data_IF_454633924154
#
_entry.id   IF_454633924154
#
_cell.length_a   1.000
_cell.length_b   1.000
_cell.length_c   1.000
_cell.angle_alpha   90.00
_cell.angle_beta   90.00
_cell.angle_gamma   90.00
#
_symmetry.space_group_name_H-M   'P 1'
#
loop_
_entity.id
_entity.type
_entity.pdbx_description
1 polymer ?
#
# COMPACT_ATOMS: atom_id res chain seq x y z
N UNK A 1 -17.66 -22.21 1.04
CA UNK A 1 -17.08 -23.14 0.32
C UNK A 1 -16.45 -23.70 1.44
N UNK A 2 -16.15 -25.30 0.88
CA UNK A 2 -15.75 -26.09 1.97
C UNK A 2 -14.62 -26.81 1.10
N UNK A 3 -13.59 -27.08 1.67
CA UNK A 3 -12.28 -27.30 0.60
C UNK A 3 -11.56 -28.13 1.35
N UNK A 4 -10.76 -28.95 0.95
CA UNK A 4 -9.14 -29.79 1.90
C UNK A 4 -8.70 -29.44 0.85
N UNK A 5 -7.66 -28.59 0.74
CA UNK A 5 -6.01 -28.49 0.22
C UNK A 5 -4.49 -29.60 0.82
N UNK A 6 -4.57 -30.99 -0.05
CA UNK A 6 -3.66 -31.69 0.62
C UNK A 6 -1.94 -31.39 -0.21
N UNK A 7 -1.30 -31.68 0.89
CA UNK A 7 0.44 -31.90 0.41
C UNK A 7 0.87 -30.72 -0.03
N UNK A 8 0.27 -29.92 0.59
CA UNK A 8 0.75 -28.04 0.13
C UNK A 8 2.12 -27.91 0.87
N UNK A 9 3.12 -27.34 0.58
CA UNK A 9 4.42 -26.91 1.22
C UNK A 9 4.09 -25.22 1.89
N UNK A 10 3.51 -24.96 2.92
CA UNK A 10 3.03 -24.11 3.73
C UNK A 10 4.12 -23.45 4.17
N UNK A 11 4.00 -21.98 4.46
CA UNK A 11 4.74 -20.80 4.32
C UNK A 11 4.14 -20.11 4.79
N UNK A 12 4.40 -19.58 5.80
CA UNK A 12 4.25 -18.20 6.41
C UNK A 12 5.68 -17.51 7.33
N UNK A 13 5.42 -16.31 7.64
CA UNK A 13 6.16 -15.74 8.60
C UNK A 13 7.21 -16.05 9.10
N UNK A 14 6.54 -17.07 10.08
CA UNK A 14 7.14 -17.97 11.76
C UNK A 14 7.58 -19.70 10.90
N UNK A 15 6.89 -20.04 9.86
CA UNK A 15 6.90 -22.04 10.03
C UNK A 15 6.97 -22.22 8.72
N UNK A 16 7.70 -23.34 8.36
CA UNK A 16 7.76 -23.73 7.01
C UNK A 16 7.43 -25.56 6.67
N UNK A 17 6.39 -25.79 6.23
CA UNK A 17 6.50 -27.95 6.41
C UNK A 17 5.31 -28.10 5.37
N UNK A 18 5.41 -29.35 5.36
CA UNK A 18 4.79 -29.87 3.95
C UNK A 18 3.32 -30.22 4.76
N UNK A 19 2.41 -30.24 4.61
CA UNK A 19 0.77 -30.44 5.09
C UNK A 19 -0.42 -30.31 4.78
N UNK A 20 -1.35 -30.19 5.50
CA UNK A 20 -3.03 -30.29 4.60
C UNK A 20 -3.70 -28.92 5.31
N UNK A 21 -4.40 -28.57 4.15
CA UNK A 21 -5.13 -26.78 5.26
C UNK A 21 -7.01 -27.36 4.89
N UNK A 22 -7.88 -27.57 6.03
CA UNK A 22 -9.33 -28.00 6.06
C UNK A 22 -10.06 -26.50 5.95
N UNK A 23 -10.69 -25.92 5.53
CA UNK A 23 -11.80 -24.79 5.21
C UNK A 23 -13.34 -25.31 4.84
N UNK A 24 -13.42 -24.87 6.31
CA UNK A 24 -14.99 -24.97 6.28
C UNK A 24 -15.43 -23.56 6.17
N UNK A 25 -16.83 -23.22 5.34
CA UNK A 25 -17.61 -22.25 5.29
C UNK A 25 -16.60 -20.54 5.06
N UNK A 26 -15.67 -21.22 4.48
CA UNK A 26 -14.60 -20.37 4.05
C UNK A 26 -12.93 -19.70 5.55
N UNK A 27 -13.02 -20.63 6.76
CA UNK A 27 -12.85 -20.29 7.81
C UNK A 27 -11.77 -21.60 7.63
N UNK A 28 -10.32 -21.45 7.85
CA UNK A 28 -9.13 -22.38 8.17
C UNK A 28 -10.06 -23.23 9.75
N UNK A 29 -10.46 -24.24 9.42
CA UNK A 29 -10.45 -24.66 10.98
C UNK A 29 -9.98 -26.07 10.78
N UNK A 30 -8.69 -26.69 10.93
CA UNK A 30 -7.96 -27.65 10.68
C UNK A 30 -6.13 -27.26 9.84
N UNK A 31 -5.27 -27.78 10.38
CA UNK A 31 -3.59 -27.70 9.50
C UNK A 31 -3.44 -28.68 10.45
N UNK A 32 -2.91 -29.44 9.45
CA UNK A 32 -2.25 -30.48 9.67
C UNK A 32 -1.20 -31.18 8.89
N UNK A 33 -0.45 -32.13 9.12
CA UNK A 33 0.47 -32.90 8.27
C UNK A 33 -0.58 -33.96 7.46
N UNK A 34 -1.80 -34.71 7.84
CA UNK A 34 -2.50 -35.14 7.14
C UNK A 34 -3.87 -35.35 7.37
N UNK A 35 -4.76 -34.85 7.03
CA UNK A 35 -6.43 -34.57 6.98
C UNK A 35 -7.07 -35.23 6.25
N UNK A 36 -8.29 -35.93 6.65
CA UNK A 36 -8.94 -36.97 6.49
C UNK A 36 -10.40 -36.17 6.28
N UNK A 37 -11.19 -35.90 5.29
CA UNK A 37 -12.34 -35.43 5.37
C UNK A 37 -13.41 -36.18 4.11
N UNK A 38 -14.73 -36.55 4.10
CA UNK A 38 -15.37 -37.15 3.27
C UNK A 38 -16.39 -36.13 2.95
N UNK A 39 -16.73 -36.27 1.68
CA UNK A 39 -17.88 -35.05 1.46
C UNK A 39 -17.52 -33.87 1.00
N UNK A 40 -16.15 -33.46 1.12
CA UNK A 40 -15.56 -32.01 0.62
C UNK A 40 -14.83 -32.01 -0.90
N UNK A 41 -14.27 -31.12 -1.71
CA UNK A 41 -13.93 -30.55 -2.76
C UNK A 41 -12.36 -31.02 -2.16
N UNK A 42 -11.39 -31.41 -2.90
CA UNK A 42 -10.10 -31.83 -2.65
C UNK A 42 -9.16 -31.18 -3.69
N UNK A 43 -8.26 -30.42 -3.02
CA UNK A 43 -7.17 -29.99 -3.98
C UNK A 43 -5.78 -30.59 -3.72
N UNK A 44 -5.49 -31.49 -4.92
CA UNK A 44 -3.96 -31.83 -4.17
C UNK A 44 -3.26 -31.01 -4.85
N UNK A 45 -2.10 -30.25 -3.76
CA UNK A 45 -1.30 -28.77 -3.97
C UNK A 45 -0.08 -29.74 -3.87
N UNK A 46 0.19 -30.89 -4.53
CA UNK A 46 1.72 -31.28 -4.21
C UNK A 46 3.09 -30.70 -5.23
N UNK A 47 4.16 -30.42 -4.61
CA UNK A 47 4.97 -29.34 -5.19
C UNK A 47 4.36 -28.32 -5.32
N UNK A 48 3.56 -27.56 -5.11
CA UNK A 48 2.90 -26.47 -4.84
C UNK A 48 2.95 -25.40 -3.08
N UNK A 49 3.56 -23.93 -3.44
CA UNK A 49 3.59 -23.72 -2.35
C UNK A 49 2.03 -22.81 -1.81
N UNK A 50 1.99 -23.18 -0.64
CA UNK A 50 0.01 -22.60 0.30
C UNK A 50 1.02 -21.65 1.07
N UNK A 51 0.65 -20.28 0.91
CA UNK A 51 1.48 -19.23 1.56
C UNK A 51 -0.07 -18.04 2.05
N UNK A 52 0.01 -17.09 3.11
CA UNK A 52 -0.94 -16.06 3.22
C UNK A 52 -1.25 -15.27 1.93
N UNK A 53 -2.43 -14.93 1.17
CA UNK A 53 -2.56 -13.96 0.00
C UNK A 53 -1.58 -12.81 0.46
N UNK A 54 -1.37 -11.99 -0.77
CA UNK A 54 -0.64 -10.62 -0.50
C UNK A 54 -1.41 -9.35 -0.35
N UNK A 55 -1.01 -8.45 0.02
CA UNK A 55 -1.72 -7.37 0.09
C UNK A 55 -1.10 -6.21 -0.87
N UNK A 56 -2.12 -5.55 -1.80
CA UNK A 56 -1.02 -4.38 -2.08
C UNK A 56 -1.29 -2.99 -1.36
N UNK A 57 -0.38 -2.37 -0.98
CA UNK A 57 -0.96 -1.09 0.02
C UNK A 57 -0.71 -0.37 -1.47
N UNK A 58 -0.89 0.11 -2.59
CA UNK A 58 -0.59 1.05 -3.16
C UNK A 58 -0.74 0.56 -4.66
N UNK A 59 -2.08 0.82 -5.15
CA UNK A 59 -2.27 0.45 -6.24
C UNK A 59 -3.43 2.12 -6.58
N UNK A 60 -3.00 1.51 -8.23
CA UNK A 60 -4.08 3.08 -8.81
C UNK A 60 -5.00 2.22 -9.81
N UNK A 61 -6.16 1.86 -9.33
CA UNK A 61 -7.31 1.77 -10.85
C UNK A 61 -7.87 2.70 -11.05
N UNK A 62 -7.44 3.89 -11.15
CA UNK A 62 -7.95 5.21 -11.84
C UNK A 62 -9.44 5.16 -11.84
N UNK A 63 -10.28 4.56 -11.28
CA UNK A 63 -11.73 4.39 -11.38
C UNK A 63 -11.85 5.25 -9.89
N UNK A 64 -12.96 6.24 -9.84
CA UNK A 64 -13.97 6.49 -11.46
C UNK A 64 -12.37 7.92 -12.18
N UNK A 65 -13.38 7.88 -13.37
CA UNK A 65 -12.76 8.93 -14.09
C UNK A 65 -11.76 9.09 -15.26
N UNK A 66 -10.87 7.82 -15.11
CA UNK A 66 -9.55 8.22 -15.65
C UNK A 66 -9.62 6.04 -16.56
N UNK A 67 -10.75 5.80 -16.16
CA UNK A 67 -10.74 4.00 -16.37
C UNK A 67 -10.50 3.88 -17.72
N UNK A 68 -9.53 4.69 -19.09
CA UNK A 68 -9.06 4.41 -20.18
C UNK A 68 -7.29 3.95 -19.86
N UNK A 69 -7.36 3.88 -18.61
CA UNK A 69 -5.70 3.50 -17.77
C UNK A 69 -5.54 2.04 -17.08
N UNK A 70 -6.81 2.13 -16.30
CA UNK A 70 -6.88 0.88 -15.70
C UNK A 70 -8.45 0.87 -15.16
N UNK A 71 -9.37 0.05 -15.14
CA UNK A 71 -10.57 0.39 -14.23
C UNK A 71 -10.67 -0.64 -12.93
N UNK A 72 -11.86 -1.18 -12.02
CA UNK A 72 -12.10 -1.18 -11.03
C UNK A 72 -12.38 -3.01 -11.37
N UNK A 73 -12.60 -3.48 -12.42
CA UNK A 73 -13.32 -4.50 -12.93
C UNK A 73 -11.09 -5.63 -13.56
N UNK A 74 -10.66 -5.07 -14.37
CA UNK A 74 -9.50 -5.00 -14.91
C UNK A 74 -8.51 -4.97 -13.92
N UNK A 75 -8.19 -4.38 -12.55
CA UNK A 75 -7.71 -4.09 -11.83
C UNK A 75 -7.91 -5.16 -10.84
N UNK A 76 -8.96 -5.63 -10.37
CA UNK A 76 -9.13 -6.45 -9.40
C UNK A 76 -8.86 -7.67 -10.00
N UNK A 77 -9.11 -8.13 -11.43
CA UNK A 77 -8.85 -9.09 -12.23
C UNK A 77 -6.81 -9.72 -11.93
N UNK A 78 -6.22 -8.31 -12.47
CA UNK A 78 -4.79 -8.51 -12.27
C UNK A 78 -4.85 -8.54 -11.26
N UNK A 79 -5.30 -8.07 -10.14
CA UNK A 79 -4.56 -8.38 -8.31
C UNK A 79 -4.53 -9.57 -8.07
N UNK A 80 -6.43 -10.13 -8.28
CA UNK A 80 -6.60 -11.47 -8.28
C UNK A 80 -5.56 -12.54 -8.96
N UNK A 81 -5.19 -12.25 -9.94
CA UNK A 81 -4.11 -13.26 -10.70
C UNK A 81 -3.05 -13.39 -10.50
N UNK A 82 -2.25 -12.46 -9.70
CA UNK A 82 -1.34 -11.96 -8.96
C UNK A 82 -0.98 -12.81 -7.57
N UNK A 83 -2.15 -13.33 -6.77
CA UNK A 83 -1.96 -14.09 -5.43
C UNK A 83 -2.90 -12.48 -4.89
N UNK A 84 -3.04 -11.68 -5.32
CA UNK A 84 -3.26 -10.87 -4.28
C UNK A 84 -4.82 -10.96 -3.78
N UNK A 85 -5.42 -10.48 -2.55
CA UNK A 85 -6.51 -10.76 -2.39
C UNK A 85 -7.16 -8.91 -1.67
N UNK A 86 -5.62 -8.50 -1.52
CA UNK A 86 -6.43 -7.24 -1.07
C UNK A 86 -5.91 -5.89 -1.46
N UNK A 87 -5.93 -4.88 -1.80
CA UNK A 87 -5.79 -3.26 -2.47
C UNK A 87 -6.03 -2.44 -1.85
N UNK A 88 -4.82 -1.55 -1.55
CA UNK A 88 -5.12 -0.12 -1.21
C UNK A 88 -5.01 0.55 -2.74
N UNK A 89 -6.31 1.70 -2.41
CA UNK A 89 -6.19 2.51 -4.02
C UNK A 89 -5.87 3.79 -3.40
N UNK A 90 -4.64 4.52 -4.30
CA UNK A 90 -4.65 5.93 -3.96
C UNK A 90 -5.30 6.69 -4.46
N UNK A 91 -5.84 7.93 -4.07
CA UNK A 91 -7.07 8.92 -4.08
C UNK A 91 -6.59 9.78 -5.60
N UNK A 92 -5.80 9.30 -6.32
CA UNK A 92 -5.85 10.07 -7.76
C UNK A 92 -6.65 9.93 -8.79
N UNK A 93 -8.06 9.57 -8.53
CA UNK A 93 -9.14 9.68 -9.65
C UNK A 93 -9.62 11.03 -10.47
N UNK A 94 -10.79 10.93 -10.87
CA UNK A 94 -11.64 12.28 -11.40
C UNK A 94 -12.67 11.91 -11.43
N UNK A 95 -13.40 12.69 -9.77
CA UNK A 95 -12.88 13.00 -9.42
C UNK A 95 -11.59 12.97 -8.51
N UNK A 96 -11.04 13.73 -7.78
CA UNK A 96 -10.24 13.24 -6.43
C UNK A 96 -10.67 12.67 -5.48
N UNK A 97 -10.42 11.76 -4.78
CA UNK A 97 -10.80 10.51 -3.95
C UNK A 97 -10.88 11.78 -2.34
N UNK A 98 -12.11 13.04 -2.64
CA UNK A 98 -12.01 13.88 -0.82
C UNK A 98 -13.48 13.60 -0.71
N UNK A 99 -14.11 12.87 -1.40
CA UNK A 99 -15.53 13.23 -0.56
C UNK A 99 -16.16 11.79 -0.42
N UNK A 100 -16.74 11.65 0.12
CA UNK A 100 -17.81 10.27 0.59
C UNK A 100 -18.44 9.82 -0.38
N UNK A 101 -18.91 10.33 -1.41
CA UNK A 101 -19.82 10.02 -2.70
C UNK A 101 -18.87 9.38 -3.64
N UNK A 102 -17.37 10.00 -3.63
CA UNK A 102 -16.70 9.39 -4.36
C UNK A 102 -16.12 8.12 -3.78
N UNK A 103 -15.72 7.49 -2.47
CA UNK A 103 -15.31 6.31 -1.49
C UNK A 103 -16.45 5.42 -1.91
N UNK A 104 -17.72 5.79 -1.14
CA UNK A 104 -19.04 5.19 -1.61
C UNK A 104 -19.32 4.76 -3.08
N UNK A 105 -18.65 5.57 -4.20
CA UNK A 105 -19.14 5.02 -5.15
C UNK A 105 -17.91 3.78 -5.58
N UNK A 106 -16.54 3.79 -5.51
CA UNK A 106 -15.26 3.26 -5.81
C UNK A 106 -15.68 1.66 -4.30
N UNK A 107 -16.14 1.80 -2.78
CA UNK A 107 -16.45 0.56 -2.63
C UNK A 107 -17.71 -0.56 -3.12
N UNK A 108 -18.73 0.56 -3.14
CA UNK A 108 -20.08 -0.03 -4.09
C UNK A 108 -19.23 -1.01 -5.22
N UNK A 109 -18.67 -0.64 -5.74
CA UNK A 109 -18.63 -0.76 -7.47
C UNK A 109 -17.21 -2.18 -7.11
N UNK A 110 -16.56 -2.38 -5.92
CA UNK A 110 -15.49 -2.88 -5.57
C UNK A 110 -16.10 -4.28 -4.71
N UNK A 111 -17.48 -3.89 -3.84
CA UNK A 111 -18.49 -5.43 -3.51
C UNK A 111 -19.36 -5.91 -5.07
N UNK A 112 -19.55 -4.92 -5.71
CA UNK A 112 -20.51 -5.72 -6.63
C UNK A 112 -19.25 -6.72 -7.96
N UNK A 113 -18.04 -6.51 -7.89
CA UNK A 113 -16.90 -7.18 -8.64
C UNK A 113 -16.86 -8.51 -7.96
N UNK A 114 -16.61 -7.83 -6.57
CA UNK A 114 -16.62 -9.31 -5.82
C UNK A 114 -15.32 -10.25 -5.88
N UNK A 115 -14.17 -9.82 -6.32
CA UNK A 115 -12.74 -10.61 -6.92
C UNK A 115 -11.79 -10.56 -5.28
N UNK A 116 -11.78 -8.81 -5.42
CA UNK A 116 -10.82 -8.79 -3.99
C UNK A 116 -11.03 -7.72 -3.07
N UNK A 117 -10.77 -7.79 -1.94
CA UNK A 117 -11.14 -6.38 -0.76
C UNK A 117 -10.34 -4.70 -0.99
N UNK A 118 -11.20 -3.84 -1.23
CA UNK A 118 -10.50 -2.93 -1.74
C UNK A 118 -10.59 -1.59 -0.58
N UNK A 119 -9.59 -1.14 -0.41
CA UNK A 119 -9.51 -0.11 0.65
C UNK A 119 -8.98 1.13 -0.15
N UNK A 120 -10.19 2.17 -0.18
CA UNK A 120 -10.12 3.28 -0.75
C UNK A 120 -9.20 4.55 0.27
N UNK A 121 -7.72 4.69 -0.04
CA UNK A 121 -7.26 6.18 0.44
C UNK A 121 -8.50 7.43 0.11
N UNK A 122 -8.37 8.36 0.94
CA UNK A 122 -8.88 9.66 1.20
C UNK A 122 -8.10 10.78 0.97
N UNK A 123 -8.13 11.84 0.29
CA UNK A 123 -6.73 12.68 -0.09
C UNK A 123 -6.23 13.35 1.16
N UNK A 124 -5.08 14.18 1.52
CA UNK A 124 -4.93 14.54 2.43
C UNK A 124 -5.67 15.98 2.73
N UNK A 125 -5.19 16.68 1.46
CA UNK A 125 -5.20 17.81 1.04
C UNK A 125 -6.35 17.69 0.37
N UNK A 126 -7.95 18.73 0.46
CA UNK A 126 -9.06 18.64 -0.60
C UNK A 126 -8.96 18.97 -1.99
N UNK A 127 -8.66 17.91 -2.63
CA UNK A 127 -8.76 18.04 -4.32
C UNK A 127 -7.42 18.12 -4.44
N UNK A 128 -6.70 17.64 -4.11
CA UNK A 128 -4.91 17.58 -3.48
C UNK A 128 -4.60 19.21 -3.53
N UNK A 129 -5.17 20.27 -3.31
CA UNK A 129 -5.24 21.54 -2.90
C UNK A 129 -3.89 21.84 -2.68
N UNK A 130 -3.64 21.31 -1.48
CA UNK A 130 -2.81 21.43 -0.70
C UNK A 130 -2.45 22.61 0.64
N UNK A 131 -3.85 23.02 0.94
CA UNK A 131 -4.05 24.13 1.41
C UNK A 131 -5.22 23.94 2.73
N UNK A 132 -6.37 22.72 2.39
CA UNK A 132 -7.27 22.71 3.75
C UNK A 132 -7.48 21.17 3.56
N UNK A 133 -7.35 20.55 4.93
CA UNK A 133 -8.44 19.38 5.63
C UNK A 133 -9.34 18.68 5.80
N UNK A 134 -10.05 20.30 5.47
CA UNK A 134 -11.62 20.09 6.28
C UNK A 134 -12.13 18.79 6.00
N UNK A 135 -12.48 18.82 4.45
CA UNK A 135 -12.84 17.36 4.28
C UNK A 135 -13.01 16.64 5.03
N UNK A 136 -11.79 15.74 5.39
CA UNK A 136 -11.86 14.63 6.84
C UNK A 136 -12.76 14.37 7.72
N UNK A 137 -13.37 15.79 8.25
CA UNK A 137 -13.78 16.19 9.07
C UNK A 137 -15.20 15.40 8.91
N UNK A 138 -15.68 14.45 7.83
CA UNK A 138 -16.80 13.94 6.66
C UNK A 138 -16.49 12.70 7.52
N UNK A 139 -15.25 12.42 7.53
CA UNK A 139 -14.87 10.50 7.61
C UNK A 139 -14.55 10.06 9.11
N UNK A 140 -14.85 11.21 9.79
CA UNK A 140 -14.44 11.06 11.47
C UNK A 140 -15.15 9.39 12.07
N UNK A 141 -16.12 9.43 11.58
CA UNK A 141 -17.01 7.69 11.66
C UNK A 141 -16.71 6.81 11.06
N UNK A 142 -16.28 7.27 10.26
CA UNK A 142 -15.64 5.81 9.04
C UNK A 142 -14.68 4.94 9.18
N UNK A 143 -15.37 3.86 9.89
CA UNK A 143 -14.41 2.56 10.08
C UNK A 143 -13.81 1.38 9.11
N UNK A 144 -13.91 2.14 7.89
CA UNK A 144 -13.29 1.07 6.81
C UNK A 144 -12.23 1.95 6.18
N UNK A 145 -12.47 4.05 6.26
CA UNK A 145 -10.81 4.51 6.11
C UNK A 145 -9.75 4.01 6.93
N UNK A 146 -8.73 3.69 6.25
CA UNK A 146 -7.29 3.10 6.79
C UNK A 146 -6.53 4.39 6.54
N UNK A 147 -6.32 4.69 5.72
CA UNK A 147 -5.15 5.71 5.19
C UNK A 147 -5.80 6.59 4.48
N UNK A 148 -5.14 7.89 4.55
CA UNK A 148 -4.98 9.00 3.85
C UNK A 148 -3.63 9.54 3.16
N UNK A 149 -3.75 9.81 1.57
CA UNK A 149 -3.05 10.50 1.04
C UNK A 149 -2.59 11.46 -0.19
N UNK A 150 -2.13 12.32 -0.54
CA UNK A 150 -1.60 12.97 -1.88
C UNK A 150 -1.06 12.83 -2.47
N UNK A 151 -1.26 11.08 -2.93
CA UNK A 151 0.25 10.39 -3.87
C UNK A 151 0.00 11.06 -5.17
N UNK A 152 1.14 10.97 -5.89
CA UNK A 152 1.11 11.61 -7.20
C UNK A 152 1.57 13.21 -7.11
N UNK A 153 1.24 14.00 -5.72
CA UNK A 153 1.54 15.27 -5.62
C UNK A 153 2.05 15.65 -4.55
N UNK A 154 2.16 15.18 -3.40
CA UNK A 154 2.63 15.21 -2.37
C UNK A 154 2.62 16.80 -1.43
N UNK A 155 2.57 16.85 0.15
CA UNK A 155 2.14 18.05 0.81
C UNK A 155 3.26 18.54 0.79
N UNK A 156 3.21 20.21 0.48
CA UNK A 156 4.46 21.06 0.65
C UNK A 156 4.10 21.74 1.87
N UNK A 157 3.02 21.86 2.42
CA UNK A 157 3.34 22.88 3.33
C UNK A 157 3.42 22.29 4.96
N UNK A 158 4.60 22.03 5.49
CA UNK A 158 4.64 20.89 6.86
C UNK A 158 3.77 21.34 7.78
N UNK A 159 2.57 22.56 7.79
CA UNK A 159 1.89 22.84 8.83
C UNK A 159 0.64 22.33 8.39
N UNK A 160 -0.17 22.09 7.16
CA UNK A 160 -1.14 21.01 7.05
C UNK A 160 0.02 19.54 6.82
N UNK A 161 0.63 19.35 6.63
CA UNK A 161 0.92 18.06 6.80
C UNK A 161 0.90 17.67 8.17
N UNK A 162 1.11 18.21 9.36
CA UNK A 162 1.13 18.02 10.76
C UNK A 162 -0.35 18.32 11.29
N UNK A 163 -1.04 18.88 10.75
CA UNK A 163 -2.46 19.05 11.33
C UNK A 163 -2.92 17.62 10.61
N UNK A 164 -2.41 17.17 9.33
CA UNK A 164 -3.07 15.85 8.76
C UNK A 164 -2.69 14.88 9.72
N UNK A 165 -1.57 14.57 10.12
CA UNK A 165 -0.70 13.73 10.90
C UNK A 165 -1.47 13.69 12.71
N UNK A 166 -2.06 14.77 12.81
CA UNK A 166 -2.65 14.86 14.13
C UNK A 166 -3.93 14.31 14.22
N UNK A 167 -4.59 14.73 12.87
CA UNK A 167 -6.36 13.99 12.44
C UNK A 167 -6.19 12.67 12.54
N UNK A 168 -5.04 12.38 11.36
CA UNK A 168 -5.21 10.68 11.02
C UNK A 168 -4.79 10.16 12.34
N UNK A 169 -3.66 10.31 13.73
CA UNK A 169 -3.68 9.73 14.81
C UNK A 169 -4.88 9.71 15.61
N UNK A 170 -5.94 10.95 15.43
CA UNK A 170 -7.12 10.92 16.41
C UNK A 170 -7.96 9.55 15.20
N UNK A 171 -8.17 9.65 14.69
CA UNK A 171 -8.60 8.56 13.63
C UNK A 171 -7.99 7.08 13.59
N UNK A 172 -7.25 6.84 14.15
CA UNK A 172 -5.97 5.77 14.26
C UNK A 172 -5.90 5.47 12.67
N UNK A 173 -5.90 6.47 11.48
CA UNK A 173 -5.48 6.45 10.11
C UNK A 173 -4.24 6.26 10.14
N UNK A 174 -3.03 5.71 8.60
CA UNK A 174 -2.11 5.96 8.67
C UNK A 174 -1.94 7.39 7.31
N UNK A 175 -0.80 8.07 7.21
CA UNK A 175 -0.73 8.78 6.51
C UNK A 175 0.22 8.34 5.60
N UNK A 176 -0.11 8.19 3.99
CA UNK A 176 0.86 7.79 3.18
C UNK A 176 1.31 8.86 2.37
N UNK A 177 2.86 9.13 2.83
CA UNK A 177 3.43 10.20 1.88
C UNK A 177 4.58 9.79 0.82
N UNK A 178 3.86 10.50 -0.23
CA UNK A 178 4.30 10.75 -1.43
C UNK A 178 5.71 11.39 -1.28
N UNK A 179 6.64 11.34 -0.89
CA UNK A 179 7.74 12.28 -0.60
C UNK A 179 8.63 13.02 -2.18
N UNK A 180 8.14 13.83 -2.49
CA UNK A 180 8.49 15.09 -3.58
C UNK A 180 8.33 16.06 -3.21
N UNK A 181 9.24 17.42 -3.10
CA UNK A 181 9.17 18.05 -2.83
C UNK A 181 9.62 18.93 -4.24
N UNK A 182 8.53 19.74 -4.63
CA UNK A 182 7.97 20.54 -5.82
C UNK A 182 9.07 21.24 -6.27
N UNK A 183 9.30 21.91 -5.40
CA UNK A 183 10.45 23.02 -5.61
C UNK A 183 11.93 22.10 -6.12
N UNK A 184 12.23 21.40 -5.99
CA UNK A 184 13.33 20.39 -6.06
C UNK A 184 13.15 19.35 -7.24
N UNK A 185 11.68 18.92 -7.55
CA UNK A 185 11.50 18.40 -8.90
C UNK A 185 11.94 18.56 -10.09
N UNK A 186 12.04 19.68 -10.64
CA UNK A 186 12.99 20.01 -11.51
C UNK A 186 14.33 19.87 -11.86
N UNK A 187 15.02 20.17 -11.16
CA UNK A 187 16.08 20.32 -10.14
C UNK A 187 17.15 19.11 -10.01
N UNK A 188 16.85 18.37 -9.22
CA UNK A 188 16.85 16.87 -8.27
C UNK A 188 16.20 16.23 -7.77
N UNK A 189 15.49 14.80 -8.62
CA UNK A 189 14.50 14.00 -7.79
C UNK A 189 15.10 13.59 -6.69
N UNK A 190 16.14 12.96 -6.34
CA UNK A 190 16.72 12.78 -5.15
C UNK A 190 16.62 13.96 -4.01
N UNK A 191 17.15 14.99 -4.48
CA UNK A 191 16.85 15.68 -2.72
C UNK A 191 15.46 15.89 -2.86
N UNK A 192 14.32 15.70 -4.18
CA UNK A 192 13.12 15.86 -3.76
C UNK A 192 12.61 15.14 -3.10
N UNK A 193 12.70 13.76 -2.78
CA UNK A 193 12.58 12.60 -2.27
C UNK A 193 13.26 12.90 -0.88
N UNK A 194 14.34 12.86 -0.48
CA UNK A 194 14.92 12.43 0.55
C UNK A 194 14.43 13.88 1.58
N UNK A 195 14.65 15.14 1.24
CA UNK A 195 13.96 16.32 2.12
C UNK A 195 12.42 16.23 2.25
N UNK A 196 11.65 15.61 1.65
CA UNK A 196 10.01 15.42 1.94
C UNK A 196 10.20 14.31 2.95
N UNK A 197 10.94 13.59 2.41
CA UNK A 197 11.22 12.28 3.42
C UNK A 197 11.88 12.35 4.77
N UNK A 198 12.80 13.42 4.83
CA UNK A 198 13.47 13.57 6.44
C UNK A 198 11.97 14.86 7.09
N UNK A 199 11.19 15.59 6.45
CA UNK A 199 10.11 16.21 7.21
C UNK A 199 9.57 15.28 7.40
N UNK A 200 8.88 14.58 6.92
CA UNK A 200 7.82 13.40 7.11
C UNK A 200 8.09 12.76 8.67
N UNK A 201 9.21 12.27 8.04
CA UNK A 201 9.63 11.56 9.39
C UNK A 201 9.58 12.40 11.15
N UNK A 202 10.21 13.42 11.01
CA UNK A 202 10.37 14.61 11.98
C UNK A 202 8.94 14.56 12.21
N UNK A 203 7.81 15.01 11.58
CA UNK A 203 6.68 15.53 11.76
C UNK A 203 5.63 14.43 12.33
N UNK A 204 6.04 13.07 12.05
CA UNK A 204 5.46 11.67 12.39
C UNK A 204 6.17 11.57 13.70
N UNK A 205 7.32 11.99 13.92
CA UNK A 205 7.99 11.77 15.45
C UNK A 205 7.27 12.43 16.29
N UNK A 206 6.82 14.06 16.00
CA UNK A 206 6.72 14.97 16.98
C UNK A 206 5.43 14.66 17.01
N UNK A 207 3.91 14.66 16.53
CA UNK A 207 2.81 14.26 16.30
C UNK A 207 2.53 12.77 17.22
N UNK A 208 3.34 11.60 16.64
CA UNK A 208 3.35 10.34 17.17
C UNK A 208 2.16 9.52 16.06
N UNK A 209 1.75 9.91 14.76
CA UNK A 209 0.91 9.73 13.96
C UNK A 209 1.82 8.83 13.29
N UNK A 210 1.04 7.35 12.82
CA UNK A 210 1.18 7.07 11.96
C UNK A 210 1.51 7.23 10.09
N UNK A 211 3.03 6.67 10.48
CA UNK A 211 3.56 7.34 8.63
C UNK A 211 3.79 6.23 8.02
N UNK A 212 3.48 6.02 6.52
CA UNK A 212 3.78 4.83 5.30
C UNK A 212 4.56 6.31 4.31
N UNK A 213 5.64 5.75 4.34
CA UNK A 213 6.72 6.27 3.27
C UNK A 213 6.28 5.25 2.00
N UNK A 214 5.88 5.81 1.06
CA UNK A 214 5.69 5.24 -0.26
C UNK A 214 6.63 5.45 -1.09
N UNK A 215 6.68 3.74 -1.86
CA UNK A 215 7.67 3.76 -2.97
C UNK A 215 9.57 4.19 -2.99
N UNK A 216 9.49 4.29 -1.68
CA UNK A 216 11.11 4.77 -1.10
C UNK A 216 12.01 4.13 -2.46
N UNK A 217 12.80 5.10 -2.96
CA UNK A 217 14.65 5.12 -3.79
C UNK A 217 15.49 4.86 -3.50
N UNK A 218 15.77 5.87 -2.31
CA UNK A 218 17.12 6.27 -2.36
C UNK A 218 17.67 5.72 -1.14
N UNK A 219 18.84 6.12 -0.52
CA UNK A 219 19.65 5.29 0.14
C UNK A 219 19.38 6.48 1.46
N UNK A 220 19.62 7.73 1.18
CA UNK A 220 19.50 8.53 2.22
C UNK A 220 17.46 8.61 3.10
N UNK A 221 16.48 8.33 2.21
CA UNK A 221 15.75 7.97 2.46
C UNK A 221 15.26 6.61 3.33
N UNK A 222 16.00 5.46 2.89
CA UNK A 222 15.81 4.37 3.23
C UNK A 222 17.18 4.46 5.13
N UNK A 223 17.99 5.05 5.22
CA UNK A 223 18.81 5.45 6.38
C UNK A 223 17.91 5.85 7.12
N UNK A 224 16.83 7.34 6.82
CA UNK A 224 16.14 8.36 7.55
C UNK A 224 15.18 7.25 7.99
N UNK A 225 14.58 6.72 7.42
CA UNK A 225 13.39 6.12 7.68
C UNK A 225 13.80 4.88 9.17
N UNK A 226 15.31 3.84 8.68
CA UNK A 226 16.06 3.30 9.57
C UNK A 226 16.10 4.03 11.10
N UNK A 227 16.63 4.97 11.08
CA UNK A 227 16.38 5.69 12.02
C UNK A 227 15.49 6.45 12.55
N UNK A 228 14.41 6.25 12.25
CA UNK A 228 13.21 6.57 12.58
C UNK A 228 12.66 5.70 13.78
N UNK A 229 12.69 4.36 13.02
CA UNK A 229 11.94 3.48 13.34
C UNK A 229 12.81 2.69 14.43
N UNK A 230 14.42 3.05 14.40
CA UNK A 230 14.85 2.88 15.99
C UNK A 230 14.91 3.60 16.94
N UNK A 231 14.44 4.55 17.07
CA UNK A 231 13.99 5.85 17.65
C UNK A 231 12.70 5.84 18.54
N UNK A 232 11.87 4.61 17.49
CA UNK A 232 10.81 4.48 18.50
C UNK A 232 9.25 5.14 17.76
N UNK A 233 9.79 5.54 16.90
CA UNK A 233 8.54 6.35 15.74
C UNK A 233 7.59 5.01 14.67
N UNK A 234 6.54 5.39 14.89
CA UNK A 234 5.58 4.60 14.18
C UNK A 234 5.58 4.88 12.63
N UNK A 235 7.05 4.47 11.95
CA UNK A 235 6.92 4.41 10.67
C UNK A 235 7.07 2.66 9.80
N UNK A 236 6.34 3.06 8.78
CA UNK A 236 6.57 1.78 7.52
C UNK A 236 7.13 2.21 6.32
N UNK A 237 7.73 1.64 5.54
CA UNK A 237 7.52 2.31 4.23
C UNK A 237 7.24 1.53 3.21
N UNK A 238 7.45 1.35 1.50
CA UNK A 238 7.12 0.43 1.02
C UNK A 238 7.58 0.66 -0.13
N UNK A 239 8.66 -0.08 -1.61
CA UNK A 239 9.34 -0.41 -2.45
C UNK A 239 8.44 -0.67 -3.63
N UNK A 240 9.12 -0.32 -4.52
CA UNK A 240 7.88 -0.86 -5.88
C UNK A 240 9.20 -1.90 -6.59
N UNK A 241 8.84 -3.19 -7.18
CA UNK A 241 9.60 -4.38 -7.58
C UNK A 241 10.35 -3.34 -8.92
N UNK A 242 10.07 -2.70 -9.52
CA UNK A 242 10.87 -1.92 -10.65
C UNK A 242 11.99 -0.88 -9.54
N UNK A 243 11.95 -0.90 -8.16
CA UNK A 243 13.59 0.18 -7.82
C UNK A 243 14.64 -1.27 -6.86
N UNK A 244 13.87 -2.52 -7.03
CA UNK A 244 14.93 -3.78 -6.44
C UNK A 244 15.26 -4.60 -7.96
N UNK A 245 14.20 -4.34 -8.87
CA UNK A 245 15.05 -5.30 -9.98
C UNK A 245 15.63 -4.60 -11.06
N UNK A 246 15.68 -2.97 -11.09
CA UNK A 246 16.17 -1.68 -12.58
C UNK A 246 16.98 -1.30 -12.01
N UNK A 247 18.02 -0.95 -12.34
CA UNK A 247 19.37 0.22 -12.62
C UNK A 247 19.52 0.99 -13.12
N UNK A 248 19.81 2.31 -13.01
CA UNK A 248 20.00 3.36 -14.12
C UNK A 248 21.02 2.83 -15.50
N UNK A 249 21.66 1.83 -15.45
CA UNK A 249 22.68 1.15 -15.98
C UNK A 249 22.05 0.03 -17.13
N UNK A 250 21.02 0.07 -16.51
CA UNK A 250 19.98 -1.29 -17.25
C UNK A 250 18.42 -1.14 -17.71
N UNK A 251 18.08 0.30 -17.54
CA UNK A 251 16.91 0.94 -18.19
C UNK A 251 16.81 2.68 -17.70
N UNK A 252 16.12 3.01 -18.56
CA UNK A 252 16.01 4.48 -19.05
C UNK A 252 14.28 4.93 -18.90
N UNK A 253 13.58 3.57 -18.34
CA UNK A 253 12.52 4.00 -18.29
C UNK A 253 11.54 4.64 -17.06
N UNK A 254 10.74 5.37 -17.72
CA UNK A 254 10.38 6.73 -17.02
C UNK A 254 9.09 6.01 -15.87
N UNK A 255 9.65 6.48 -14.87
CA UNK A 255 8.57 6.03 -13.56
C UNK A 255 8.79 7.32 -12.60
N UNK A 256 8.02 7.67 -11.71
CA UNK A 256 8.05 8.25 -10.47
C UNK A 256 7.99 7.97 -9.09
N UNK A 257 8.84 7.60 -8.28
CA UNK A 257 10.41 8.18 -8.24
C UNK A 257 11.52 7.52 -9.27
N UNK A 258 12.08 8.08 -9.59
CA UNK A 258 13.09 7.89 -11.15
C UNK A 258 13.76 6.28 -10.86
N UNK A 259 14.42 5.67 -11.41
CA UNK A 259 14.88 4.44 -11.17
C UNK A 259 16.50 4.88 -10.81
N UNK A 260 17.07 4.23 -9.93
CA UNK A 260 18.15 4.88 -9.37
C UNK A 260 19.42 4.13 -9.76
N UNK A 261 20.45 4.15 -8.82
CA UNK A 261 21.76 3.51 -9.20
C UNK A 261 21.69 2.23 -8.59
N UNK A 262 22.70 1.37 -8.69
CA UNK A 262 22.68 0.23 -8.08
C UNK A 262 22.77 0.41 -6.74
N UNK A 263 23.99 1.09 -6.03
CA UNK A 263 23.89 1.45 -4.89
C UNK A 263 22.93 1.74 -4.01
N UNK A 264 21.77 2.38 -4.36
CA UNK A 264 19.95 2.49 -4.04
C UNK A 264 19.61 1.38 -4.00
N UNK A 265 19.68 0.31 -5.12
CA UNK A 265 18.77 -0.85 -5.31
C UNK A 265 19.30 -1.91 -4.27
N UNK A 266 20.54 -1.99 -4.08
CA UNK A 266 21.14 -2.75 -2.85
C UNK A 266 21.08 -1.95 -1.43
N UNK A 267 20.81 -1.15 -1.08
CA UNK A 267 20.40 -0.72 0.19
C UNK A 267 18.61 -0.89 0.28
N UNK A 268 18.04 -0.55 -0.47
CA UNK A 268 16.73 -0.59 -0.43
C UNK A 268 16.43 -2.53 -0.48
N UNK A 269 17.04 -3.88 -0.92
CA UNK A 269 17.17 -5.33 -0.30
C UNK A 269 17.69 -5.31 0.45
N UNK A 270 19.03 -4.53 1.14
CA UNK A 270 19.64 -4.31 2.55
C UNK A 270 18.08 -4.11 3.43
N UNK A 271 16.86 -3.06 3.23
CA UNK A 271 16.22 -2.21 3.99
C UNK A 271 14.82 -3.54 4.21
N UNK A 272 15.02 -4.19 3.42
CA UNK A 272 13.29 -5.39 3.28
C UNK A 272 14.24 -6.40 4.22
#
# INVERSE_FOLDING_TARGET
>A
MNLLIKNANMIDAYESFCGDILIIDGIITEIGKEINKEGIDIIDAKGLTLMPSFIDTHAHFRDPGLTYKEDMESGSRAAAKGGYTGVCLMGNTNPICSTKEVVEYVRNKAKEIGLIDVHQCVSITENFGGKSIEHLNAFDDDKELVAITDDGVGVMDSSIMMKAMEKAKKNNWIVMSHAEDKTFSKIDMRIAEDLMTIRDLYLAKVTKARLHMAHVSTIESIEAIRRAKKEGSNVTCEVTPHHIALTTEESNYRVNPPIREKEDVNAIIEGI
#
